data_IF_309784805917
#
_entry.id   IF_309784805917
#
_cell.length_a   1.000
_cell.length_b   1.000
_cell.length_c   1.000
_cell.angle_alpha   90.00
_cell.angle_beta   90.00
_cell.angle_gamma   90.00
#
_symmetry.space_group_name_H-M   'P 1'
#
loop_
_entity.id
_entity.type
_entity.pdbx_description
1 polymer ?
#
# COMPACT_ATOMS: atom_id res chain seq x y z
N UNK A 1 0.99 12.84 13.15
CA UNK A 1 0.94 11.80 12.18
C UNK A 1 1.42 10.60 12.26
N UNK A 2 1.61 9.48 12.81
CA UNK A 2 2.61 7.88 12.87
C UNK A 2 2.30 7.70 11.03
N UNK A 3 3.67 7.99 10.30
CA UNK A 3 3.88 7.12 9.50
C UNK A 3 5.13 6.23 8.86
N UNK A 4 4.60 5.38 8.31
CA UNK A 4 6.21 3.91 8.27
C UNK A 4 6.98 4.49 7.35
N UNK A 5 8.06 4.56 8.31
CA UNK A 5 9.28 5.16 7.93
C UNK A 5 10.33 4.40 7.39
N UNK A 6 10.16 3.21 7.72
CA UNK A 6 11.15 1.63 7.69
C UNK A 6 11.69 1.36 6.37
N UNK A 7 11.94 0.22 5.66
CA UNK A 7 12.53 -0.34 4.18
C UNK A 7 11.54 -0.41 3.28
N UNK A 8 11.24 0.43 1.85
CA UNK A 8 10.12 0.18 1.16
C UNK A 8 10.43 -1.61 0.51
N UNK A 9 11.57 -1.28 0.15
CA UNK A 9 11.38 -2.26 -0.79
C UNK A 9 11.33 -3.42 0.13
N UNK A 10 11.69 -3.65 1.36
CA UNK A 10 11.10 -4.76 2.20
C UNK A 10 9.54 -4.92 2.31
N UNK A 11 8.77 -4.31 2.13
CA UNK A 11 7.55 -4.27 1.94
C UNK A 11 7.06 -4.62 0.73
N UNK A 12 7.57 -4.01 -0.34
CA UNK A 12 7.34 -4.39 -1.83
C UNK A 12 7.35 -5.72 -1.62
N UNK A 13 8.73 -6.47 -1.38
CA UNK A 13 8.65 -7.78 -1.66
C UNK A 13 8.25 -8.56 -0.91
N UNK A 14 7.71 -8.47 0.29
CA UNK A 14 6.41 -9.08 1.80
C UNK A 14 5.35 -9.09 0.30
N UNK A 15 4.71 -8.21 -0.40
CA UNK A 15 3.49 -7.91 -0.99
C UNK A 15 4.14 -8.70 -2.04
N UNK A 16 4.71 -8.88 -2.83
CA UNK A 16 5.54 -9.38 -4.86
C UNK A 16 4.70 -8.27 -5.39
N UNK A 17 4.33 -7.15 -5.25
CA UNK A 17 4.05 -6.04 -6.30
C UNK A 17 4.86 -4.62 -6.31
N UNK A 18 5.00 -4.71 -6.76
CA UNK A 18 5.59 -2.76 -7.10
C UNK A 18 4.55 -1.88 -6.86
N UNK A 19 4.83 -1.06 -5.61
CA UNK A 19 3.57 -0.13 -5.28
C UNK A 19 4.21 1.52 -5.48
N UNK A 20 3.86 2.51 -6.80
CA UNK A 20 4.19 3.58 -7.32
C UNK A 20 4.38 4.39 -6.03
N UNK A 21 2.87 4.50 -5.25
CA UNK A 21 2.79 5.47 -4.29
C UNK A 21 3.86 5.47 -3.24
N UNK A 22 4.56 4.29 -3.12
CA UNK A 22 5.50 4.14 -1.66
C UNK A 22 6.82 4.16 -2.27
N UNK A 23 7.31 3.89 -3.33
CA UNK A 23 8.61 3.66 -3.79
C UNK A 23 8.74 4.18 -5.27
N UNK A 24 9.61 4.81 -5.79
CA UNK A 24 10.70 4.83 -7.16
C UNK A 24 11.23 3.42 -7.69
N UNK A 25 11.72 2.54 -6.47
CA UNK A 25 12.39 1.76 -6.73
C UNK A 25 11.92 0.48 -7.22
N UNK A 26 12.22 -0.36 -7.94
CA UNK A 26 11.56 -1.53 -8.64
C UNK A 26 11.80 -2.74 -7.83
N UNK A 27 10.96 -3.99 -7.68
CA UNK A 27 11.48 -5.20 -7.08
C UNK A 27 12.31 -5.81 -7.79
N UNK A 28 12.23 -5.45 -9.06
CA UNK A 28 13.14 -6.31 -9.95
C UNK A 28 14.50 -7.03 -9.88
N UNK A 29 15.15 -6.05 -9.35
CA UNK A 29 16.81 -7.39 -8.70
C UNK A 29 16.50 -8.35 -7.65
N UNK A 30 15.53 -8.34 -6.97
CA UNK A 30 15.00 -9.09 -6.00
C UNK A 30 13.67 -9.74 -5.59
N UNK A 31 12.82 -10.64 -6.54
CA UNK A 31 11.41 -10.51 -6.94
C UNK A 31 11.46 -12.02 -5.61
N UNK A 32 12.02 -12.18 -4.36
CA UNK A 32 11.52 -13.23 -3.32
C UNK A 32 11.01 -12.24 -2.33
N UNK A 33 10.45 -12.83 -1.38
CA UNK A 33 9.59 -12.25 0.13
C UNK A 33 11.08 -11.91 0.85
N UNK A 34 11.01 -11.31 1.46
CA UNK A 34 12.32 -10.89 2.20
C UNK A 34 12.66 -11.64 3.66
N UNK A 35 13.33 -11.99 4.15
CA UNK A 35 14.02 -13.15 4.83
C UNK A 35 14.18 -14.52 4.93
N UNK A 36 15.46 -15.25 5.89
CA UNK A 36 15.83 -16.30 5.56
C UNK A 36 14.92 -17.31 4.78
N UNK A 37 13.44 -17.44 5.40
CA UNK A 37 12.74 -18.08 4.41
C UNK A 37 11.16 -17.45 3.41
N UNK A 38 12.29 -16.67 3.05
CA UNK A 38 11.53 -15.88 1.92
C UNK A 38 11.17 -16.59 0.52
N UNK A 39 12.12 -17.38 0.29
CA UNK A 39 11.88 -18.68 -1.03
C UNK A 39 11.12 -19.43 -1.16
N UNK A 40 11.05 -20.21 0.29
CA UNK A 40 9.98 -21.43 0.54
C UNK A 40 8.64 -20.75 0.84
N UNK A 41 8.24 -19.47 1.38
CA UNK A 41 6.89 -19.04 1.62
C UNK A 41 6.56 -18.48 0.04
N UNK A 42 6.82 -18.68 -0.88
CA UNK A 42 6.48 -18.50 -2.33
C UNK A 42 5.72 -19.41 -2.66
N UNK A 43 5.52 -20.93 -2.29
CA UNK A 43 5.73 -22.17 -2.43
C UNK A 43 4.34 -22.49 -1.85
N UNK A 44 3.92 -22.12 -0.40
CA UNK A 44 2.62 -21.40 0.94
C UNK A 44 1.51 -21.39 -0.34
N UNK A 45 0.65 -22.06 -0.37
CA UNK A 45 -0.93 -21.67 -0.51
C UNK A 45 -1.32 -20.71 0.40
N UNK A 46 -1.84 -19.61 0.23
CA UNK A 46 -2.15 -18.47 0.90
C UNK A 46 -3.68 -18.67 1.28
N UNK A 47 -4.17 -18.22 2.83
CA UNK A 47 -5.44 -18.33 3.23
C UNK A 47 -6.28 -17.58 3.04
N UNK A 48 -7.73 -17.76 2.85
CA UNK A 48 -8.29 -16.48 2.21
C UNK A 48 -8.19 -15.53 3.12
N UNK A 49 -8.25 -15.26 4.18
CA UNK A 49 -7.67 -14.10 4.78
C UNK A 49 -6.40 -13.69 4.66
N UNK A 50 -5.26 -14.41 4.43
CA UNK A 50 -3.78 -13.71 4.01
C UNK A 50 -4.17 -13.45 2.91
N UNK A 51 -5.09 -13.80 1.52
CA UNK A 51 -5.48 -12.89 0.69
C UNK A 51 -5.93 -11.75 0.97
N UNK A 52 -6.94 -11.48 1.63
CA UNK A 52 -7.73 -10.10 1.86
C UNK A 52 -6.70 -9.31 2.56
N UNK A 53 -5.83 -9.92 3.60
CA UNK A 53 -4.76 -9.25 4.59
C UNK A 53 -3.97 -8.16 3.40
N UNK A 54 -3.43 -9.01 2.85
CA UNK A 54 -2.37 -8.66 1.55
C UNK A 54 -2.93 -7.68 0.70
N UNK A 55 -4.05 -7.70 0.44
CA UNK A 55 -4.83 -6.95 -0.25
C UNK A 55 -5.05 -5.34 0.25
N UNK A 56 -5.45 -5.36 1.57
CA UNK A 56 -5.76 -4.19 2.49
C UNK A 56 -4.13 -3.96 2.60
N UNK A 57 -3.38 -4.34 2.81
CA UNK A 57 -2.00 -3.77 3.13
C UNK A 57 -1.24 -3.23 1.71
N UNK A 58 -1.69 -3.92 0.47
CA UNK A 58 -1.28 -2.94 -0.67
C UNK A 58 -1.68 -1.24 -1.07
N UNK A 59 -3.37 -1.68 -0.56
CA UNK A 59 -3.83 -0.23 -0.27
C UNK A 59 -3.26 0.58 0.81
N UNK A 60 -3.33 -0.09 2.05
CA UNK A 60 -2.51 0.72 2.78
C UNK A 60 -1.00 1.42 2.33
N UNK A 61 -0.48 0.38 1.84
CA UNK A 61 1.07 0.85 1.61
C UNK A 61 1.28 2.28 0.78
N UNK A 62 0.42 1.80 -0.37
CA UNK A 62 0.22 2.55 -1.50
C UNK A 62 -0.02 4.28 -1.21
N UNK A 63 -0.98 4.22 -0.60
CA UNK A 63 -1.56 5.28 -0.04
C UNK A 63 -0.65 5.88 1.16
N UNK A 64 -0.05 5.52 1.67
CA UNK A 64 0.83 6.05 3.10
C UNK A 64 -0.11 6.18 3.98
N UNK A 65 -1.38 5.56 4.27
CA UNK A 65 -2.66 5.45 5.06
C UNK A 65 -2.18 4.71 6.73
N UNK A 66 -2.49 4.90 7.44
CA UNK A 66 -2.69 3.81 8.54
C UNK A 66 -3.54 3.08 8.81
N UNK A 67 -3.19 2.34 9.41
CA UNK A 67 -4.66 1.39 9.92
C UNK A 67 -6.02 2.20 10.32
N UNK A 68 -5.94 2.82 11.30
CA UNK A 68 -6.70 3.71 11.54
C UNK A 68 -7.83 4.44 10.76
N UNK A 69 -6.63 4.91 9.65
CA UNK A 69 -7.28 6.05 8.80
C UNK A 69 -8.01 5.18 7.64
N UNK A 70 -7.55 3.89 7.24
CA UNK A 70 -7.99 2.83 6.09
C UNK A 70 -9.21 2.75 6.54
N UNK A 71 -9.41 2.32 8.04
CA UNK A 71 -11.16 1.93 8.46
C UNK A 71 -11.76 2.76 8.34
N UNK A 72 -11.45 4.38 8.81
CA UNK A 72 -12.41 5.62 8.68
C UNK A 72 -12.63 5.37 7.19
N UNK A 73 -11.88 5.33 6.36
CA UNK A 73 -12.15 5.17 4.58
C UNK A 73 -13.39 4.19 4.59
N UNK A 74 -13.12 2.84 4.78
CA UNK A 74 -13.74 1.76 4.55
C UNK A 74 -15.43 2.02 4.88
N UNK A 75 -15.18 2.09 6.73
CA UNK A 75 -16.22 2.83 7.18
C UNK A 75 -17.62 3.56 6.40
N UNK A 76 -16.69 5.12 6.00
CA UNK A 76 -17.20 6.27 5.44
C UNK A 76 -17.79 5.65 3.90
N UNK A 77 -17.03 4.65 3.47
CA UNK A 77 -17.29 4.17 1.51
C UNK A 77 -18.51 3.16 2.01
N UNK A 78 -19.00 2.68 3.00
CA UNK A 78 -19.81 2.26 3.30
C UNK A 78 -21.40 2.60 3.56
N UNK A 79 -21.06 3.69 4.32
CA UNK A 79 -22.53 4.30 4.36
C UNK A 79 -22.59 5.34 2.77
N UNK A 80 -22.11 5.07 1.94
CA UNK A 80 -21.90 6.12 0.26
C UNK A 80 -22.97 5.07 -0.36
N UNK A 81 -23.75 5.63 -0.92
CA UNK A 81 -24.42 5.06 -2.34
C UNK A 81 -23.81 4.27 -3.26
N UNK A 82 -23.47 3.10 -3.42
CA UNK A 82 -22.78 2.71 -5.11
C UNK A 82 -21.93 1.56 -4.01
N UNK A 83 -21.16 1.04 -5.31
CA UNK A 83 -20.20 0.07 -5.21
C UNK A 83 -19.42 0.35 -4.19
N UNK A 84 -19.30 -0.23 -2.91
CA UNK A 84 -18.34 -0.08 -1.68
C UNK A 84 -16.61 -0.27 -2.27
N UNK A 85 -16.30 -0.90 -2.96
CA UNK A 85 -14.87 -1.14 -3.40
C UNK A 85 -14.65 0.00 -3.99
N UNK A 86 -15.44 0.66 -5.50
CA UNK A 86 -15.02 2.00 -5.83
C UNK A 86 -14.93 2.96 -5.09
N UNK A 87 -16.03 3.08 -4.02
CA UNK A 87 -15.94 4.14 -3.31
C UNK A 87 -14.78 4.51 -2.67
N UNK A 88 -14.17 3.30 -1.77
CA UNK A 88 -12.85 3.22 -0.90
C UNK A 88 -11.72 3.99 -2.16
N UNK A 89 -11.66 3.78 -2.97
CA UNK A 89 -10.73 3.76 -4.13
C UNK A 89 -10.44 5.46 -4.74
N UNK A 90 -12.22 5.79 -4.66
CA UNK A 90 -12.49 6.70 -4.87
C UNK A 90 -12.33 7.86 -4.19
N UNK A 91 -12.13 7.75 -2.56
CA UNK A 91 -11.82 8.42 -1.29
C UNK A 91 -10.40 8.49 -0.58
N UNK A 92 -9.23 7.17 -1.19
CA UNK A 92 -8.16 7.24 -1.17
C UNK A 92 -7.34 8.24 -2.64
N UNK A 93 -8.35 8.25 -3.71
CA UNK A 93 -7.79 8.95 -4.55
C UNK A 93 -7.36 10.33 -4.42
N UNK A 94 -9.00 10.55 -3.97
CA UNK A 94 -9.56 11.85 -3.11
C UNK A 94 -8.57 13.05 -2.51
N UNK A 95 -7.57 11.79 -1.81
CA UNK A 95 -6.82 13.00 -0.68
C UNK A 95 -5.64 13.31 -1.69
N UNK A 96 -5.26 14.52 -0.86
CA UNK A 96 -4.55 15.78 -0.95
C UNK A 96 -3.14 15.58 -1.37
N UNK A 97 -2.46 13.86 -0.51
CA UNK A 97 -1.08 13.84 -1.08
C UNK A 97 -0.89 12.71 -2.03
N UNK A 98 -2.30 12.53 -2.29
CA UNK A 98 -2.46 11.06 -3.38
C UNK A 98 -2.62 12.38 -4.57
N UNK A 99 -3.40 13.41 -4.92
CA UNK A 99 -3.68 14.41 -5.67
C UNK A 99 -2.43 15.19 -6.30
N UNK A 100 -1.24 15.46 -4.92
CA UNK A 100 0.19 16.06 -5.11
C UNK A 100 1.11 14.85 -6.07
N UNK A 101 0.91 14.02 -5.51
CA UNK A 101 1.63 12.70 -6.27
C UNK A 101 1.11 12.81 -7.71
N UNK A 102 -0.18 12.40 -8.08
CA UNK A 102 -0.58 12.09 -9.37
C UNK A 102 -0.39 13.48 -10.39
N UNK A 103 -0.17 14.81 -9.56
CA UNK A 103 -0.50 15.47 -10.41
C UNK A 103 1.24 15.67 -10.45
N UNK A 104 2.20 14.73 -10.21
CA UNK A 104 3.59 14.58 -10.60
C UNK A 104 4.16 15.84 -9.79
N UNK A 105 4.11 16.85 -8.95
CA UNK A 105 4.77 17.60 -7.97
C UNK A 105 5.31 17.07 -6.89
N UNK A 106 5.18 15.45 -6.58
CA UNK A 106 5.94 14.76 -5.62
C UNK A 106 6.13 13.41 -6.47
N UNK A 107 7.82 13.10 -5.56
CA UNK A 107 8.13 11.56 -6.88
C UNK A 107 7.13 10.68 -6.30
N UNK A 108 6.80 10.55 -4.98
CA UNK A 108 5.63 9.23 -3.96
C UNK A 108 5.00 10.36 -3.26
N UNK A 109 4.26 9.68 -3.31
CA UNK A 109 3.23 10.04 -1.87
C UNK A 109 3.48 10.38 -0.94
N UNK A 110 4.78 10.00 -0.36
CA UNK A 110 5.48 10.62 1.01
C UNK A 110 6.31 11.68 -0.04
N UNK A 111 6.16 12.77 0.87
CA UNK A 111 7.25 13.85 1.30
C UNK A 111 8.73 13.41 2.25
N UNK A 112 9.60 13.08 1.44
CA UNK A 112 10.64 12.52 1.89
C UNK A 112 10.77 13.18 3.19
N UNK A 113 11.79 12.56 4.27
CA UNK A 113 12.45 13.52 5.36
C UNK A 113 14.02 12.89 4.79
N UNK A 114 14.23 13.77 4.01
CA UNK A 114 15.92 13.42 4.19
C UNK A 114 16.64 13.53 5.00
N UNK A 115 17.40 12.61 5.25
CA UNK A 115 18.39 12.32 6.51
C UNK A 115 19.49 11.53 5.82
#
# INVERSE_FOLDING_TARGET
MSRYTGPRLKIMRALGVDLPGLGRKSMQERNQPPGQHGARKVAARKSEFGLQLMEKQKLRYNYGVTERQLRRVVLDAKRQKGVTGGKIVELLERRLDNLVFRAGFAPTTRLRANS
#
